data_IF_167449990581
#
_entry.id   IF_167449990581
#
_cell.length_a   1.000
_cell.length_b   1.000
_cell.length_c   1.000
_cell.angle_alpha   90.00
_cell.angle_beta   90.00
_cell.angle_gamma   90.00
#
_symmetry.space_group_name_H-M   'P 1'
#
loop_
_entity.id
_entity.type
_entity.pdbx_description
1 polymer ?
#
# COMPACT_ATOMS: atom_id res chain seq x y z
N UNK A 1 -25.76 10.15 -5.93
CA UNK A 1 -25.16 11.42 -5.90
C UNK A 1 -23.92 10.89 -6.48
N UNK A 2 -23.35 11.57 -7.48
CA UNK A 2 -22.40 11.48 -8.48
C UNK A 2 -20.98 11.79 -6.90
N UNK A 3 -20.49 10.23 -7.18
CA UNK A 3 -19.36 10.37 -6.10
C UNK A 3 -17.77 10.68 -7.26
N UNK A 4 -17.66 11.63 -6.76
CA UNK A 4 -16.23 12.19 -7.20
C UNK A 4 -14.93 11.65 -7.10
N UNK A 5 -14.48 10.38 -8.00
CA UNK A 5 -13.53 9.59 -8.17
C UNK A 5 -12.12 10.32 -8.29
N UNK A 6 -11.98 11.64 -8.21
CA UNK A 6 -11.06 12.61 -8.17
C UNK A 6 -10.14 12.48 -6.77
N UNK A 7 -10.60 12.36 -5.78
CA UNK A 7 -9.75 12.61 -4.77
C UNK A 7 -8.68 11.71 -4.16
N UNK A 8 -8.03 12.93 -4.23
CA UNK A 8 -6.64 12.64 -3.61
C UNK A 8 -6.26 11.69 -2.52
N UNK A 9 -5.56 10.76 -2.90
CA UNK A 9 -5.78 9.64 -1.53
C UNK A 9 -5.32 10.30 -0.07
N UNK A 10 -4.25 11.01 -0.58
CA UNK A 10 -4.13 11.86 1.17
C UNK A 10 -4.57 13.03 1.24
N UNK A 11 -5.84 13.53 0.72
CA UNK A 11 -6.93 14.40 1.27
C UNK A 11 -7.25 13.41 2.60
N UNK A 12 -7.89 12.65 3.02
CA UNK A 12 -8.53 11.95 3.64
C UNK A 12 -7.75 11.45 5.16
N UNK A 13 -6.28 11.73 5.01
CA UNK A 13 -4.67 12.03 5.90
C UNK A 13 -4.97 13.30 6.36
N UNK A 14 -4.74 14.06 5.36
CA UNK A 14 -4.66 15.76 5.48
C UNK A 14 -5.28 17.10 5.79
N UNK A 15 -6.10 17.06 6.92
CA UNK A 15 -6.33 18.00 7.62
C UNK A 15 -6.14 18.88 8.72
N UNK A 16 -4.34 18.18 8.75
CA UNK A 16 -4.07 18.27 9.96
C UNK A 16 -2.94 19.42 9.29
N UNK A 17 -2.02 19.62 8.11
CA UNK A 17 -1.12 19.97 7.92
C UNK A 17 -0.90 21.45 7.04
N UNK A 18 -1.74 22.86 7.85
CA UNK A 18 -1.84 23.97 7.69
C UNK A 18 0.31 24.08 7.51
N UNK A 19 0.49 24.69 6.15
CA UNK A 19 1.54 25.29 5.73
C UNK A 19 1.53 26.61 6.48
N UNK A 20 3.11 26.85 7.60
CA UNK A 20 3.54 27.81 7.73
C UNK A 20 4.55 27.97 6.69
N UNK A 21 3.80 29.45 6.13
CA UNK A 21 4.90 30.01 5.20
C UNK A 21 6.42 30.02 6.29
N UNK A 22 7.67 29.91 5.50
CA UNK A 22 8.70 30.00 5.11
C UNK A 22 9.31 30.70 4.70
N UNK A 23 9.87 31.98 5.52
CA UNK A 23 10.54 32.96 4.36
C UNK A 23 12.22 33.54 4.28
N UNK A 24 12.01 33.52 3.15
CA UNK A 24 14.31 33.89 3.06
C UNK A 24 14.14 33.29 1.49
N UNK A 25 14.88 34.29 1.06
CA UNK A 25 16.08 34.94 0.83
C UNK A 25 17.69 34.11 0.43
N UNK A 26 17.98 35.04 -0.80
CA UNK A 26 19.04 34.61 -1.40
C UNK A 26 19.67 34.17 -1.66
N UNK A 27 20.09 33.75 -3.08
CA UNK A 27 21.21 34.46 -3.68
C UNK A 27 22.65 34.12 -3.78
N UNK A 28 23.29 32.96 -4.78
CA UNK A 28 24.23 32.90 -5.13
C UNK A 28 24.93 32.54 -6.50
N UNK A 29 25.70 32.83 -7.69
CA UNK A 29 25.61 31.79 -8.73
C UNK A 29 27.46 31.67 -8.21
N UNK A 30 27.62 30.22 -9.03
CA UNK A 30 29.20 30.16 -9.46
C UNK A 30 29.23 29.26 -10.70
N UNK A 31 29.93 29.86 -11.65
CA UNK A 31 30.90 29.01 -12.32
C UNK A 31 32.18 28.37 -11.99
N UNK A 32 32.78 27.20 -12.76
CA UNK A 32 34.28 26.76 -12.74
C UNK A 32 33.58 25.53 -13.47
N UNK A 33 34.78 25.57 -14.56
CA UNK A 33 34.45 24.19 -15.40
C UNK A 33 36.23 24.13 -15.65
N UNK A 34 36.32 22.19 -15.76
CA UNK A 34 37.86 21.80 -15.71
C UNK A 34 37.51 20.14 -15.92
N UNK A 35 38.08 20.25 -17.19
CA UNK A 35 38.70 19.43 -18.13
C UNK A 35 39.78 18.90 -17.83
N UNK A 36 40.30 17.09 -17.81
CA UNK A 36 41.42 16.26 -18.13
C UNK A 36 41.27 15.02 -18.04
N UNK A 37 40.81 14.50 -19.00
CA UNK A 37 41.41 12.94 -19.31
C UNK A 37 42.33 11.73 -18.35
N UNK A 38 41.65 10.30 -18.60
CA UNK A 38 42.60 9.45 -18.71
C UNK A 38 41.61 8.06 -18.85
N UNK A 39 41.75 7.25 -20.09
CA UNK A 39 41.38 5.96 -19.96
C UNK A 39 42.37 5.23 -19.55
N UNK A 40 42.40 3.56 -19.51
CA UNK A 40 42.06 2.24 -19.22
C UNK A 40 42.21 1.34 -18.18
N UNK A 41 41.58 0.61 -17.61
CA UNK A 41 41.94 -0.66 -17.51
C UNK A 41 40.71 -1.91 -17.26
N UNK A 42 41.64 -2.64 -17.62
CA UNK A 42 40.13 -4.42 -18.13
C UNK A 42 40.28 -4.68 -17.22
N UNK A 43 39.47 -5.88 -16.53
CA UNK A 43 39.11 -7.04 -16.06
C UNK A 43 37.86 -7.80 -16.54
N UNK A 44 37.75 -8.58 -17.63
CA UNK A 44 36.72 -9.47 -18.16
C UNK A 44 36.55 -10.50 -16.63
N UNK A 45 35.68 -10.35 -16.18
CA UNK A 45 35.20 -11.18 -15.05
C UNK A 45 33.84 -12.01 -15.96
N UNK A 46 34.67 -13.49 -15.67
CA UNK A 46 33.70 -14.18 -16.25
C UNK A 46 32.33 -14.72 -15.31
N UNK A 47 31.11 -15.35 -16.00
CA UNK A 47 30.07 -15.22 -15.58
C UNK A 47 29.66 -16.58 -14.52
N UNK A 48 29.54 -16.40 -12.99
CA UNK A 48 29.81 -17.41 -12.21
C UNK A 48 27.67 -18.01 -12.24
N UNK A 49 28.02 -19.27 -13.23
CA UNK A 49 27.03 -20.04 -12.64
C UNK A 49 27.24 -21.17 -11.98
N UNK A 50 25.87 -20.84 -10.76
CA UNK A 50 25.66 -21.28 -9.30
C UNK A 50 25.51 -20.74 -8.34
N UNK A 51 24.70 -20.61 -7.66
CA UNK A 51 23.84 -20.09 -6.33
C UNK A 51 24.98 -20.62 -5.27
N UNK A 52 25.30 -19.03 -4.19
CA UNK A 52 25.29 -19.88 -2.79
C UNK A 52 24.59 -18.09 -2.07
N UNK A 53 23.85 -18.48 -1.12
CA UNK A 53 23.16 -17.63 -0.30
C UNK A 53 23.80 -17.17 0.66
N UNK A 54 23.87 -16.00 0.83
CA UNK A 54 24.73 -15.45 2.02
C UNK A 54 24.87 -16.29 3.24
N UNK A 55 25.40 -16.76 3.98
CA UNK A 55 25.30 -17.10 5.10
C UNK A 55 25.97 -15.95 6.42
N UNK A 56 24.42 -15.44 6.83
CA UNK A 56 24.92 -14.77 8.35
C UNK A 56 25.74 -15.37 9.04
N UNK A 57 26.81 -14.50 9.66
CA UNK A 57 27.50 -15.18 10.89
C UNK A 57 26.85 -14.33 11.88
N UNK A 58 26.16 -15.33 13.12
CA UNK A 58 25.81 -14.65 14.45
C UNK A 58 26.87 -13.60 15.27
N UNK A 59 26.38 -12.46 15.29
CA UNK A 59 27.47 -11.65 15.91
C UNK A 59 27.62 -11.91 17.32
N UNK A 60 28.83 -11.88 17.45
CA UNK A 60 29.25 -12.22 19.10
C UNK A 60 28.38 -10.90 20.07
N UNK A 61 28.54 -11.87 21.01
CA UNK A 61 27.58 -10.90 22.34
C UNK A 61 28.19 -9.40 22.49
N UNK A 62 27.09 -8.62 23.39
CA UNK A 62 27.64 -7.43 23.65
C UNK A 62 28.94 -7.15 24.92
N UNK A 63 30.11 -6.50 24.68
CA UNK A 63 30.96 -6.25 26.17
C UNK A 63 30.03 -5.20 26.29
N UNK A 64 30.05 -5.38 27.98
CA UNK A 64 29.48 -4.72 29.13
C UNK A 64 29.90 -3.41 29.46
N UNK A 65 29.51 -2.19 28.87
CA UNK A 65 30.08 -0.65 28.97
C UNK A 65 30.58 0.35 28.69
N UNK A 66 29.83 0.37 26.89
CA UNK A 66 29.96 0.99 26.25
C UNK A 66 28.59 1.65 26.12
N UNK A 67 28.80 3.00 26.50
CA UNK A 67 27.21 4.05 26.07
C UNK A 67 27.72 4.65 24.83
N UNK A 68 26.90 4.20 23.65
CA UNK A 68 27.54 4.65 22.15
C UNK A 68 26.01 5.44 22.00
N UNK A 69 26.11 6.81 21.87
CA UNK A 69 24.59 7.85 21.30
C UNK A 69 25.05 7.02 19.74
N UNK A 70 23.86 6.50 19.69
CA UNK A 70 23.29 5.96 18.51
C UNK A 70 21.92 6.56 17.70
N UNK A 71 22.53 7.69 17.35
CA UNK A 71 21.06 8.19 15.86
C UNK A 71 20.64 6.98 15.81
N UNK A 72 19.02 7.19 15.65
CA UNK A 72 18.57 6.02 15.47
C UNK A 72 18.62 6.26 13.73
N UNK A 73 19.16 5.48 13.40
CA UNK A 73 19.32 4.48 11.73
C UNK A 73 18.28 4.58 11.00
N UNK A 74 18.02 5.14 9.58
CA UNK A 74 16.40 5.18 8.89
C UNK A 74 16.78 3.46 8.31
N UNK A 75 15.40 3.19 8.68
CA UNK A 75 15.00 1.74 8.40
C UNK A 75 15.60 1.22 7.03
N UNK A 76 16.15 0.63 6.48
CA UNK A 76 16.56 0.01 4.90
C UNK A 76 14.95 -0.05 4.81
N UNK A 77 14.59 0.67 3.68
CA UNK A 77 13.22 -0.39 2.78
C UNK A 77 13.55 -1.63 2.30
N UNK A 78 13.03 -2.49 3.30
CA UNK A 78 13.03 -4.06 2.76
C UNK A 78 13.16 -4.13 1.30
N UNK A 79 14.30 -4.88 0.97
CA UNK A 79 14.29 -4.83 -0.68
C UNK A 79 13.28 -6.40 -0.73
N UNK A 80 12.13 -6.07 -2.07
CA UNK A 80 11.05 -6.76 -1.86
C UNK A 80 11.76 -7.86 -3.09
N UNK A 81 12.04 -8.83 -2.19
CA UNK A 81 12.38 -10.48 -2.91
C UNK A 81 10.47 -10.79 -2.82
N UNK A 82 9.89 -10.95 -3.60
CA UNK A 82 8.86 -11.81 -3.94
C UNK A 82 7.26 -11.59 -3.40
N UNK A 83 6.94 -9.63 -4.16
CA UNK A 83 5.89 -9.57 -3.59
C UNK A 83 4.76 -9.95 -4.93
N UNK A 84 3.89 -10.77 -4.03
CA UNK A 84 2.51 -11.07 -4.97
C UNK A 84 1.70 -9.67 -5.03
N UNK A 85 1.91 -9.48 -6.87
CA UNK A 85 1.06 -8.52 -7.18
C UNK A 85 0.16 -8.20 -7.84
N UNK A 86 -1.29 -7.31 -7.54
CA UNK A 86 -1.97 -7.23 -8.24
C UNK A 86 -2.21 -5.95 -8.61
N UNK A 87 -3.32 -5.50 -10.10
CA UNK A 87 -3.28 -3.96 -10.40
C UNK A 87 -5.23 -4.26 -10.08
N UNK A 88 -5.64 -3.33 -9.77
CA UNK A 88 -6.79 -2.48 -10.10
C UNK A 88 -7.04 -1.90 -11.37
N UNK A 89 -7.85 -2.46 -11.91
CA UNK A 89 -8.54 -2.08 -13.67
C UNK A 89 -10.00 -1.76 -13.65
N UNK A 90 -9.87 -0.78 -14.76
CA UNK A 90 -11.51 -0.76 -15.31
C UNK A 90 -12.10 -1.76 -15.91
N UNK A 91 -13.57 -2.48 -15.42
CA UNK A 91 -14.11 -3.25 -15.97
C UNK A 91 -13.93 -3.18 -17.21
N UNK A 92 -13.51 -2.56 -18.15
CA UNK A 92 -13.63 -2.52 -19.56
C UNK A 92 -12.46 -1.64 -20.39
N UNK A 93 -11.46 -2.48 -20.03
CA UNK A 93 -9.82 -2.23 -20.70
C UNK A 93 -9.94 -1.70 -22.02
N UNK A 94 -11.09 -1.98 -22.86
CA UNK A 94 -10.97 -1.34 -24.34
C UNK A 94 -12.06 0.02 -24.33
N UNK A 95 -13.01 0.52 -23.38
CA UNK A 95 -12.73 1.70 -23.74
C UNK A 95 -11.60 2.76 -24.17
N UNK A 96 -11.74 3.17 -25.38
CA UNK A 96 -10.68 4.58 -26.00
C UNK A 96 -10.70 5.86 -25.05
N UNK A 97 -12.09 6.13 -24.12
CA UNK A 97 -11.50 6.61 -23.33
C UNK A 97 -10.80 6.79 -22.47
N UNK A 98 -9.57 7.85 -21.59
CA UNK A 98 -8.98 7.55 -20.73
C UNK A 98 -9.61 7.37 -19.05
N UNK A 99 -9.96 6.01 -18.96
CA UNK A 99 -11.22 5.64 -17.82
C UNK A 99 -10.79 5.92 -16.59
N UNK A 100 -11.31 6.99 -16.32
CA UNK A 100 -10.80 7.46 -14.41
C UNK A 100 -11.19 6.48 -14.23
N UNK A 101 -10.25 5.32 -13.68
CA UNK A 101 -10.59 4.29 -12.67
C UNK A 101 -11.26 4.82 -11.36
N UNK A 102 -12.65 3.62 -11.75
CA UNK A 102 -13.55 3.54 -10.85
C UNK A 102 -13.38 2.66 -9.61
N UNK A 103 -12.65 2.64 -8.73
CA UNK A 103 -11.88 1.57 -7.76
C UNK A 103 -13.37 0.87 -7.07
N UNK A 104 -14.69 1.58 -6.83
CA UNK A 104 -16.01 1.03 -6.68
C UNK A 104 -16.48 -0.05 -7.60
N UNK A 105 -16.03 0.06 -9.02
CA UNK A 105 -16.70 -0.82 -10.05
C UNK A 105 -15.07 -0.79 -11.17
N UNK A 106 -14.37 -1.90 -10.56
CA UNK A 106 -13.14 -2.35 -11.26
C UNK A 106 -13.08 -4.01 -11.11
N UNK A 107 -11.72 -4.15 -11.57
CA UNK A 107 -11.20 -5.39 -11.50
C UNK A 107 -9.97 -6.12 -11.26
N UNK A 108 -9.81 -7.08 -10.45
CA UNK A 108 -8.51 -6.73 -9.80
C UNK A 108 -7.73 -8.06 -10.75
N UNK A 109 -6.78 -7.53 -11.12
CA UNK A 109 -5.90 -8.51 -12.01
C UNK A 109 -4.42 -8.89 -11.42
N UNK A 110 -4.31 -10.06 -11.81
CA UNK A 110 -2.75 -10.72 -11.59
C UNK A 110 -1.61 -10.05 -12.03
N UNK A 111 -0.32 -9.83 -11.47
CA UNK A 111 0.88 -9.17 -12.23
C UNK A 111 1.20 -9.22 -13.62
N UNK A 112 0.16 -10.13 -14.51
CA UNK A 112 1.04 -10.33 -15.95
C UNK A 112 -0.50 -9.84 -16.44
N UNK A 113 -1.76 -9.46 -16.11
CA UNK A 113 -2.95 -8.79 -16.30
C UNK A 113 -3.41 -9.97 -16.91
N UNK A 114 -3.15 -11.23 -16.89
CA UNK A 114 -3.57 -12.68 -17.57
C UNK A 114 -5.08 -13.36 -16.88
N UNK A 115 -5.21 -12.87 -15.88
CA UNK A 115 -6.23 -13.40 -14.47
C UNK A 115 -6.68 -12.62 -13.97
N UNK A 116 -8.44 -12.19 -13.91
CA UNK A 116 -8.99 -11.50 -13.18
C UNK A 116 -9.22 -12.68 -11.61
N UNK A 117 -8.84 -12.11 -10.41
CA UNK A 117 -8.86 -12.11 -9.02
C UNK A 117 -9.80 -12.06 -8.25
N UNK A 118 -10.51 -10.69 -8.22
CA UNK A 118 -11.47 -10.33 -8.14
C UNK A 118 -12.32 -9.16 -9.08
N UNK A 119 -14.00 -9.22 -8.62
CA UNK A 119 -14.55 -8.40 -9.46
C UNK A 119 -15.36 -7.61 -7.92
N UNK A 120 -15.10 -6.16 -8.56
CA UNK A 120 -15.41 -5.50 -7.40
C UNK A 120 -17.24 -4.51 -8.04
N UNK A 121 -17.93 -4.41 -7.85
CA UNK A 121 -18.91 -3.51 -7.99
C UNK A 121 -20.18 -2.87 -7.43
N UNK A 122 -20.33 -1.70 -7.54
CA UNK A 122 -21.67 -1.34 -7.07
C UNK A 122 -22.74 -1.45 -7.77
N UNK A 123 -23.48 -1.76 -6.87
CA UNK A 123 -24.73 -2.00 -7.70
C UNK A 123 -25.67 -1.06 -7.47
N UNK A 124 -25.86 0.12 -7.97
CA UNK A 124 -27.24 1.49 -7.64
C UNK A 124 -28.36 0.83 -7.72
N UNK A 125 -29.04 -0.63 -8.45
CA UNK A 125 -29.84 -1.00 -8.01
C UNK A 125 -30.32 -1.42 -6.79
N UNK A 126 -29.38 -2.21 -6.01
CA UNK A 126 -29.04 -2.63 -4.75
C UNK A 126 -28.83 -1.31 -3.57
N UNK A 127 -29.32 -0.35 -3.60
CA UNK A 127 -29.24 0.41 -2.15
C UNK A 127 -27.72 0.90 -1.85
N UNK A 128 -26.91 1.43 -2.59
CA UNK A 128 -25.75 1.75 -2.05
C UNK A 128 -24.83 0.26 -1.72
N UNK A 129 -24.88 -0.72 -2.06
CA UNK A 129 -23.53 -1.54 -1.70
C UNK A 129 -22.51 -2.06 -2.75
N UNK A 130 -21.33 -2.10 -2.47
CA UNK A 130 -20.25 -2.55 -3.20
C UNK A 130 -19.94 -3.69 -2.95
N UNK A 131 -20.26 -5.27 -3.66
CA UNK A 131 -19.56 -6.41 -3.66
C UNK A 131 -18.06 -6.84 -4.37
N UNK A 132 -17.67 -7.38 -3.44
CA UNK A 132 -16.18 -7.72 -3.35
C UNK A 132 -16.04 -9.53 -4.13
N UNK A 133 -16.28 -10.31 -5.10
CA UNK A 133 -16.40 -11.13 -5.77
C UNK A 133 -15.32 -12.26 -6.20
N UNK A 134 -14.90 -13.23 -5.33
CA UNK A 134 -13.62 -13.95 -6.04
C UNK A 134 -14.33 -14.39 -7.44
N UNK A 135 -13.15 -13.81 -8.67
CA UNK A 135 -13.75 -14.30 -9.85
C UNK A 135 -13.54 -16.04 -10.04
N UNK A 136 -12.48 -16.92 -9.08
CA UNK A 136 -12.12 -18.45 -9.25
C UNK A 136 -13.70 -19.01 -8.65
N UNK A 137 -14.32 -19.02 -7.80
CA UNK A 137 -15.36 -19.48 -6.90
C UNK A 137 -16.58 -18.95 -7.02
N UNK A 138 -16.52 -17.74 -7.75
CA UNK A 138 -17.49 -17.19 -7.65
C UNK A 138 -18.14 -16.68 -6.77
N UNK A 139 -17.90 -16.71 -5.43
CA UNK A 139 -18.27 -16.27 -4.07
C UNK A 139 -17.88 -14.93 -3.45
N UNK A 140 -19.04 -14.13 -2.80
CA UNK A 140 -18.56 -13.21 -2.43
C UNK A 140 -17.47 -12.80 -1.30
N UNK A 141 -16.58 -12.33 -1.01
CA UNK A 141 -15.69 -12.07 -0.24
C UNK A 141 -15.70 -11.32 0.75
N UNK A 142 -16.36 -10.02 0.06
CA UNK A 142 -16.59 -9.03 1.26
C UNK A 142 -17.83 -7.91 0.95
N UNK A 143 -17.90 -7.21 1.78
CA UNK A 143 -19.48 -6.39 1.14
C UNK A 143 -19.25 -4.97 1.92
N UNK A 144 -19.37 -4.05 1.46
CA UNK A 144 -19.43 -2.37 1.93
C UNK A 144 -20.87 -1.75 1.40
N UNK A 145 -21.64 -1.80 2.83
CA UNK A 145 -22.99 -1.03 2.78
C UNK A 145 -22.67 0.53 3.01
N UNK A 146 -22.82 1.84 1.69
CA UNK A 146 -23.09 2.54 2.09
C UNK A 146 -23.91 3.04 2.48
N UNK A 147 -24.45 3.95 3.90
CA UNK A 147 -25.21 4.55 4.56
C UNK A 147 -25.14 5.84 4.46
N UNK A 148 -26.49 6.53 4.61
CA UNK A 148 -26.48 8.14 4.67
C UNK A 148 -25.92 8.29 6.11
N UNK A 149 -25.06 8.21 6.74
CA UNK A 149 -23.77 8.59 7.89
C UNK A 149 -23.24 7.23 8.51
N UNK A 150 -23.46 6.08 7.85
CA UNK A 150 -22.92 5.08 8.96
C UNK A 150 -22.40 3.83 7.58
N UNK A 151 -21.10 3.79 6.99
CA UNK A 151 -20.95 3.13 6.33
C UNK A 151 -20.52 1.56 7.08
N UNK A 152 -20.51 0.59 6.70
CA UNK A 152 -20.18 -1.02 7.13
C UNK A 152 -19.69 -1.62 6.05
N UNK A 153 -18.75 -2.77 6.68
CA UNK A 153 -17.95 -3.28 6.28
C UNK A 153 -17.98 -4.87 6.82
N UNK A 154 -17.77 -5.96 6.04
CA UNK A 154 -17.30 -7.13 6.12
C UNK A 154 -16.54 -7.85 5.23
N UNK A 155 -15.71 -9.01 5.90
CA UNK A 155 -15.04 -9.67 4.48
C UNK A 155 -14.97 -10.59 5.49
N UNK A 156 -15.73 -12.00 4.62
CA UNK A 156 -16.01 -12.85 5.02
C UNK A 156 -15.29 -14.41 5.47
N UNK A 157 -15.23 -14.47 6.71
CA UNK A 157 -14.30 -15.35 7.74
C UNK A 157 -12.77 -14.63 8.23
N UNK A 158 -13.11 -13.32 7.77
CA UNK A 158 -11.88 -12.60 8.52
C UNK A 158 -12.45 -11.52 9.38
N UNK A 159 -13.45 -10.75 8.67
CA UNK A 159 -14.02 -9.67 9.76
C UNK A 159 -15.13 -9.32 9.93
N UNK A 160 -16.04 -9.13 11.02
CA UNK A 160 -17.36 -9.52 11.20
C UNK A 160 -17.77 -8.41 10.71
N UNK A 161 -18.76 -8.37 10.41
CA UNK A 161 -19.98 -6.80 9.86
C UNK A 161 -19.86 -6.14 10.81
N UNK A 162 -18.89 -4.80 10.94
CA UNK A 162 -19.10 -3.66 11.45
C UNK A 162 -19.31 -2.14 10.90
N UNK A 163 -18.85 -1.49 11.34
CA UNK A 163 -18.95 0.05 11.10
C UNK A 163 -17.38 -0.06 10.40
N UNK A 164 -16.84 1.20 9.08
CA UNK A 164 -15.84 0.99 8.56
C UNK A 164 -14.78 1.99 9.75
N UNK A 165 -15.19 3.03 10.18
CA UNK A 165 -14.91 3.55 11.07
C UNK A 165 -13.94 3.11 12.33
N UNK A 166 -14.70 1.94 13.17
CA UNK A 166 -13.84 0.99 13.96
C UNK A 166 -13.13 -0.50 13.27
N UNK A 167 -13.67 -0.21 12.07
CA UNK A 167 -12.69 -1.32 11.42
C UNK A 167 -11.20 -0.97 11.18
N UNK A 168 -11.36 0.55 10.61
CA UNK A 168 -10.30 1.27 9.89
C UNK A 168 -10.17 2.35 10.32
N UNK A 169 -9.66 2.63 11.84
CA UNK A 169 -9.40 3.49 12.91
C UNK A 169 -8.34 4.49 12.94
N UNK A 170 -8.85 5.41 12.80
CA UNK A 170 -7.71 6.57 12.46
C UNK A 170 -7.37 6.96 13.89
N UNK A 171 -5.95 7.04 13.62
CA UNK A 171 -4.97 7.58 14.97
C UNK A 171 -5.21 8.75 15.23
N UNK A 172 -5.12 9.70 16.95
CA UNK A 172 -5.29 10.70 17.29
C UNK A 172 -4.70 11.75 16.55
N UNK A 173 -3.37 11.20 16.08
CA UNK A 173 -2.21 12.56 15.21
C UNK A 173 -2.93 12.34 13.79
N UNK A 174 -3.67 11.86 12.98
CA UNK A 174 -4.10 11.36 11.94
C UNK A 174 -3.01 11.10 10.93
N UNK A 175 -1.86 10.14 11.51
CA UNK A 175 -0.70 9.76 10.45
C UNK A 175 -1.07 8.36 9.99
N UNK A 176 -1.37 7.56 10.78
CA UNK A 176 -1.88 6.16 10.83
C UNK A 176 -3.35 5.76 10.67
N UNK A 177 -3.86 4.67 10.03
CA UNK A 177 -4.68 3.78 10.56
C UNK A 177 -4.75 2.37 11.24
N UNK A 178 -5.45 1.78 12.22
CA UNK A 178 -5.30 0.70 12.68
C UNK A 178 -6.60 -0.06 11.59
N UNK A 179 -6.17 -1.39 11.39
CA UNK A 179 -6.81 -2.16 11.62
C UNK A 179 -6.81 -3.54 11.65
N UNK A 180 -7.98 -3.85 12.71
CA UNK A 180 -8.18 -5.73 13.17
C UNK A 180 -8.42 -6.72 11.78
N UNK A 181 -7.88 -7.53 11.76
CA UNK A 181 -8.58 -9.27 10.82
C UNK A 181 -7.79 -9.76 11.28
N UNK A 182 -8.82 -11.18 11.86
CA UNK A 182 -8.41 -12.33 12.61
C UNK A 182 -8.16 -12.33 13.80
N UNK A 183 -8.20 -11.30 14.35
CA UNK A 183 -7.74 -10.73 16.00
C UNK A 183 -6.42 -10.49 15.96
N UNK A 184 -6.09 -9.84 15.18
CA UNK A 184 -4.28 -9.64 15.01
C UNK A 184 -4.71 -7.62 14.64
N UNK A 185 -3.73 -7.21 14.89
CA UNK A 185 -3.66 -5.28 14.53
C UNK A 185 -2.74 -5.33 13.44
N UNK A 186 -2.85 -4.32 12.72
CA UNK A 186 -2.27 -4.08 11.50
C UNK A 186 -1.90 -2.15 11.60
N UNK A 187 -1.10 -1.89 10.85
CA UNK A 187 -1.13 -0.14 10.55
C UNK A 187 -1.09 -0.12 9.28
N UNK A 188 -1.85 1.12 8.88
CA UNK A 188 -2.02 1.52 7.63
C UNK A 188 -1.11 3.15 7.65
N UNK A 189 -0.31 3.37 6.88
CA UNK A 189 0.56 4.39 7.17
C UNK A 189 1.02 4.95 5.72
N UNK A 190 0.77 6.37 5.48
CA UNK A 190 1.07 6.59 3.82
C UNK A 190 3.04 7.21 4.24
N UNK A 191 2.97 6.67 3.08
CA UNK A 191 4.99 6.43 2.95
C UNK A 191 5.16 7.49 1.72
N UNK A 192 5.26 8.29 1.14
CA UNK A 192 5.69 9.00 -0.17
C UNK A 192 4.39 8.55 -1.49
N UNK A 193 4.73 7.69 -1.84
CA UNK A 193 3.52 7.62 -2.95
C UNK A 193 2.97 6.46 -2.69
N UNK A 194 3.30 5.86 -2.03
CA UNK A 194 2.72 4.39 -1.17
C UNK A 194 1.89 4.63 0.44
N UNK A 195 0.93 3.93 0.42
CA UNK A 195 0.25 3.68 1.41
C UNK A 195 0.68 1.99 1.77
N UNK A 196 1.75 2.09 3.07
CA UNK A 196 1.84 0.88 3.61
C UNK A 196 1.06 0.03 4.36
N UNK A 197 0.84 -1.49 4.34
CA UNK A 197 0.49 -1.85 5.83
C UNK A 197 1.84 -2.38 6.45
N UNK A 198 1.56 -2.01 7.65
CA UNK A 198 2.41 -3.41 8.55
C UNK A 198 2.00 -4.16 10.00
N UNK A 199 2.46 -4.97 10.49
CA UNK A 199 2.01 -5.36 11.62
C UNK A 199 2.06 -4.43 12.58
N UNK A 200 1.37 -4.77 13.86
CA UNK A 200 1.03 -3.46 14.70
C UNK A 200 1.93 -4.27 16.37
N UNK A 201 2.14 -5.61 15.88
CA UNK A 201 1.62 -6.67 17.48
C UNK A 201 3.65 -7.01 17.72
N UNK A 202 4.56 -6.29 17.42
CA UNK A 202 5.78 -6.69 17.84
C UNK A 202 6.81 -5.80 17.95
N UNK A 203 8.12 -5.77 18.64
CA UNK A 203 8.92 -4.41 18.98
C UNK A 203 9.51 -3.88 17.53
N UNK A 204 9.15 -4.86 16.44
CA UNK A 204 9.88 -3.66 14.69
C UNK A 204 8.69 -4.78 14.36
N UNK A 205 7.84 -3.60 13.90
CA UNK A 205 7.03 -3.40 12.81
C UNK A 205 7.35 -4.12 11.53
N UNK A 206 6.73 -5.23 10.78
CA UNK A 206 7.20 -6.00 9.89
C UNK A 206 6.26 -5.67 8.55
N UNK A 207 6.88 -5.08 7.45
CA UNK A 207 6.43 -4.72 6.09
C UNK A 207 5.28 -5.97 5.27
N UNK A 208 4.09 -5.72 5.07
CA UNK A 208 3.04 -6.77 5.27
C UNK A 208 2.69 -6.48 3.28
N UNK A 209 2.71 -5.08 2.81
CA UNK A 209 1.93 -5.01 1.41
C UNK A 209 2.26 -3.45 1.77
N UNK A 210 1.91 -2.97 0.37
CA UNK A 210 1.72 -1.67 -0.02
C UNK A 210 0.78 -1.49 -1.23
N UNK A 211 0.24 -0.05 -1.48
CA UNK A 211 -0.59 0.52 -2.36
C UNK A 211 0.09 1.56 -2.73
N UNK A 212 0.04 1.89 -4.40
CA UNK A 212 0.54 2.75 -5.42
C UNK A 212 -0.31 3.04 -6.28
N UNK A 213 -0.55 4.57 -6.67
CA UNK A 213 -0.71 4.87 -7.38
C UNK A 213 -0.41 5.03 -8.52
N UNK A 214 -0.75 4.63 -9.80
CA UNK A 214 0.00 5.12 -11.08
C UNK A 214 -0.89 5.75 -12.42
N UNK A 215 -0.25 5.69 -13.64
CA UNK A 215 -1.20 6.96 -14.15
C UNK A 215 -2.65 6.15 -14.88
N UNK A 216 -3.23 6.12 -14.03
CA UNK A 216 -5.15 5.37 -13.90
C UNK A 216 -5.04 3.79 -14.00
N UNK A 217 -4.14 3.53 -12.95
CA UNK A 217 -3.84 2.23 -12.52
C UNK A 217 -3.46 2.24 -10.80
N UNK A 218 -4.17 1.24 -10.17
CA UNK A 218 -3.35 0.97 -8.91
C UNK A 218 -2.85 -0.42 -8.35
N UNK A 219 -1.74 0.01 -8.22
CA UNK A 219 -0.90 -1.42 -7.86
C UNK A 219 -0.78 -1.87 -6.55
N UNK A 220 -1.19 -3.45 -6.31
CA UNK A 220 -1.18 -3.62 -4.72
C UNK A 220 -0.10 -4.71 -4.72
N UNK A 221 0.74 -4.74 -3.51
CA UNK A 221 1.66 -5.56 -3.83
C UNK A 221 1.63 -6.09 -1.79
N UNK A 222 1.84 -7.34 -1.74
CA UNK A 222 1.48 -8.32 -0.74
C UNK A 222 2.90 -8.98 -0.89
N UNK A 223 3.15 -9.45 0.66
CA UNK A 223 4.45 -10.04 1.15
C UNK A 223 3.62 -11.56 1.04
N UNK A 224 4.89 -12.86 1.05
CA UNK A 224 3.95 -14.27 0.64
C UNK A 224 3.35 -14.91 2.21
N UNK A 225 4.04 -13.88 3.23
CA UNK A 225 3.50 -13.95 4.27
C UNK A 225 2.49 -13.31 5.12
N UNK A 226 2.47 -11.90 4.46
CA UNK A 226 0.43 -11.95 4.00
C UNK A 226 -0.68 -12.30 3.69
N UNK A 227 -0.04 -12.96 2.19
CA UNK A 227 -1.04 -13.98 1.56
C UNK A 227 -1.15 -15.08 2.63
N UNK A 228 -0.38 -15.43 3.05
CA UNK A 228 -0.31 -16.74 4.10
C UNK A 228 -1.12 -16.43 5.54
N UNK A 229 -1.68 -15.28 5.87
CA UNK A 229 -1.79 -15.00 7.15
C UNK A 229 -3.61 -14.40 6.45
N UNK A 230 -3.67 -14.88 5.21
CA UNK A 230 -4.83 -14.90 5.13
C UNK A 230 -5.58 -13.06 4.88
N UNK A 231 -4.52 -12.55 4.59
CA UNK A 231 -4.60 -10.82 4.68
C UNK A 231 -5.35 -10.16 3.00
N UNK A 232 -5.38 -11.41 2.51
CA UNK A 232 -5.44 -10.95 0.84
C UNK A 232 -6.93 -10.07 0.70
N UNK A 233 -7.65 -10.88 0.62
CA UNK A 233 -9.62 -10.37 0.92
C UNK A 233 -9.80 -8.81 1.42
N UNK A 234 -9.32 -9.15 3.12
CA UNK A 234 -8.89 -7.69 3.51
C UNK A 234 -8.62 -6.88 3.51
N UNK A 235 -7.26 -6.77 3.03
CA UNK A 235 -6.07 -6.12 1.92
C UNK A 235 -7.20 -5.29 1.02
N UNK A 236 -7.39 -6.01 0.05
CA UNK A 236 -7.89 -5.06 -0.86
C UNK A 236 -9.58 -4.36 -0.56
N UNK A 237 -10.00 -5.12 0.21
CA UNK A 237 -11.16 -4.12 0.26
C UNK A 237 -11.25 -3.42 1.23
N UNK A 238 -9.95 -2.69 2.33
CA UNK A 238 -9.20 -1.90 2.61
C UNK A 238 -8.99 -0.97 1.60
N UNK A 239 -8.35 -1.59 0.91
CA UNK A 239 -7.61 -0.57 -0.43
C UNK A 239 -8.33 0.05 -0.76
N UNK A 240 -9.61 -0.24 -1.44
CA UNK A 240 -10.64 0.33 -2.06
C UNK A 240 -11.74 1.49 -0.80
N UNK A 241 -11.56 1.11 0.29
CA UNK A 241 -11.81 2.16 1.73
C UNK A 241 -10.95 3.28 1.25
N UNK A 242 -9.26 2.94 1.25
CA UNK A 242 -8.40 4.10 1.57
C UNK A 242 -8.79 4.75 0.26
N UNK A 243 -8.61 4.36 -0.99
CA UNK A 243 -8.55 5.02 -2.61
C UNK A 243 -10.15 5.78 -2.69
N UNK A 244 -11.15 5.27 -2.35
CA UNK A 244 -12.65 6.12 -2.37
C UNK A 244 -12.83 7.40 -1.27
N UNK A 245 -12.00 7.12 -0.52
CA UNK A 245 -11.90 8.30 0.77
C UNK A 245 -13.57 8.25 1.72
N UNK A 246 -14.02 6.82 1.55
CA UNK A 246 -15.64 7.36 2.08
C UNK A 246 -15.63 6.67 3.55
N UNK A 247 -14.86 6.65 4.33
CA UNK A 247 -14.36 6.39 5.39
C UNK A 247 -15.15 6.69 6.87
N UNK A 248 -15.88 7.89 6.51
CA UNK A 248 -17.04 8.88 7.24
C UNK A 248 -18.43 8.66 7.85
#
# INVERSE_FOLDING_TARGET
MPVDTNLNPYGVWVKGASKRPSRSSHENANRGGGSSSRSPSSSSLQPSLYGALPYVYPNPLPIPGQITNTNPTPIPNPQPGNLTTFYLTSPNPYAHTASVLNVLNCSVLDAHNSHVHYTISTDNSLAGYTVFKNALEKRSVGLIEWGKGKTSVEVRGAVPKQETKAWLRVSRDQTYRTMTVRGFQYIWSPDNQYINLSSAATPTPAFLGRISRGDGTVMIELTPDAVQLGLQDAFIVAAVLLLCGQID
#
